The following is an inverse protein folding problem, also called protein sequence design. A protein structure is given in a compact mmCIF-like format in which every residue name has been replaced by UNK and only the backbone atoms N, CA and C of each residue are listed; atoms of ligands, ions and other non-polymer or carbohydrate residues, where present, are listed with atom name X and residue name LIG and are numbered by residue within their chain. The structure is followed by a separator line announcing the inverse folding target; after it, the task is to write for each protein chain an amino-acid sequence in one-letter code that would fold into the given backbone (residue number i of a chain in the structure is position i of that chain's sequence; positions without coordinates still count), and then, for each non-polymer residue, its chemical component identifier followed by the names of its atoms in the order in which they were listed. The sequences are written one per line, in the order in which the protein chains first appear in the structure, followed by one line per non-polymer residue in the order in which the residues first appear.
data_IF_228162184769
#
_entry.id   IF_228162184769
#
_cell.length_a   1.000
_cell.length_b   1.000
_cell.length_c   1.000
_cell.angle_alpha   90.00
_cell.angle_beta   90.00
_cell.angle_gamma   90.00
#
_symmetry.space_group_name_H-M   'P 1'
#
loop_
_entity.id
_entity.type
_entity.pdbx_description
1 polymer ?
#
# COMPACT_ATOMS: atom_id res chain seq x y z
N UNK A 1 -24.57 9.17 -14.40
CA UNK A 1 -25.20 8.88 -15.04
C UNK A 1 -25.14 7.33 -14.94
N UNK A 2 -25.47 6.63 -13.63
CA UNK A 2 -25.27 4.91 -13.65
C UNK A 2 -26.17 4.14 -14.54
N UNK A 3 -25.10 3.18 -15.51
CA UNK A 3 -25.32 2.11 -16.31
C UNK A 3 -25.14 1.04 -16.41
N UNK A 4 -25.59 0.24 -15.35
CA UNK A 4 -25.31 -1.24 -16.07
C UNK A 4 -24.39 -1.79 -14.49
N UNK A 5 -25.14 -2.95 -13.58
CA UNK A 5 -24.22 -3.70 -12.70
C UNK A 5 -22.56 -4.00 -13.00
N UNK A 6 -22.02 -3.32 -13.91
CA UNK A 6 -20.99 -3.84 -14.72
C UNK A 6 -19.96 -3.14 -14.12
N UNK A 7 -18.67 -3.76 -14.05
CA UNK A 7 -17.28 -3.36 -13.97
C UNK A 7 -16.20 -3.79 -14.94
N UNK A 8 -15.16 -2.88 -15.28
CA UNK A 8 -14.37 -3.21 -15.58
C UNK A 8 -12.63 -2.59 -15.39
N UNK A 9 -11.86 -3.10 -15.64
CA UNK A 9 -10.18 -2.91 -14.82
C UNK A 9 -9.39 -2.70 -16.57
N UNK A 10 -8.51 -1.60 -16.53
CA UNK A 10 -7.88 -1.28 -17.64
C UNK A 10 -6.51 -2.68 -17.69
N UNK A 11 -6.78 -3.23 -17.05
CA UNK A 11 -5.58 -5.13 -17.47
C UNK A 11 -6.74 -5.84 -18.19
N UNK A 12 -8.14 -5.57 -18.65
CA UNK A 12 -8.71 -5.78 -19.34
C UNK A 12 -10.17 -6.89 -18.97
N UNK A 13 -9.98 -7.08 -17.41
CA UNK A 13 -11.24 -7.54 -16.80
C UNK A 13 -12.60 -7.29 -16.81
N UNK A 14 -13.68 -7.67 -17.55
CA UNK A 14 -14.83 -7.21 -17.59
C UNK A 14 -16.01 -7.83 -16.33
N UNK A 15 -16.92 -7.73 -15.90
CA UNK A 15 -17.83 -8.68 -14.92
C UNK A 15 -18.91 -7.71 -14.75
N UNK A 16 -19.90 -8.45 -14.47
CA UNK A 16 -21.42 -7.98 -13.78
C UNK A 16 -21.85 -8.67 -13.05
N UNK A 17 -22.24 -7.67 -12.17
CA UNK A 17 -22.74 -8.10 -10.71
C UNK A 17 -24.39 -8.63 -11.18
N UNK A 18 -24.50 -9.75 -10.27
CA UNK A 18 -25.79 -10.33 -10.97
C UNK A 18 -26.80 -10.18 -9.30
N UNK A 19 -27.96 -9.99 -9.50
CA UNK A 19 -29.04 -9.81 -8.09
C UNK A 19 -28.79 -10.58 -7.03
N UNK A 20 -28.18 -11.47 -7.43
CA UNK A 20 -27.73 -12.78 -6.28
C UNK A 20 -26.43 -12.91 -5.86
N UNK A 21 -25.91 -12.03 -6.11
CA UNK A 21 -24.07 -11.60 -5.39
C UNK A 21 -23.00 -12.08 -6.30
N UNK A 22 -23.22 -13.01 -7.59
CA UNK A 22 -22.52 -13.22 -8.62
C UNK A 22 -22.01 -12.67 -9.65
N UNK A 23 -20.77 -12.81 -9.77
CA UNK A 23 -20.15 -12.09 -10.91
C UNK A 23 -20.34 -13.05 -12.47
N UNK A 24 -21.08 -12.20 -13.75
CA UNK A 24 -20.69 -12.76 -14.64
C UNK A 24 -19.41 -12.43 -15.70
N UNK A 25 -18.49 -13.02 -16.31
CA UNK A 25 -18.05 -12.54 -17.45
C UNK A 25 -17.20 -13.34 -18.14
N UNK A 26 -16.39 -13.23 -19.18
CA UNK A 26 -15.68 -14.56 -19.87
C UNK A 26 -14.42 -14.56 -18.83
N UNK A 27 -13.57 -15.39 -18.47
CA UNK A 27 -12.10 -15.43 -18.16
C UNK A 27 -12.02 -14.64 -16.54
N UNK A 28 -13.24 -14.69 -15.85
CA UNK A 28 -13.35 -14.20 -14.40
C UNK A 28 -12.44 -15.76 -13.46
N UNK A 29 -11.48 -15.17 -12.88
CA UNK A 29 -10.93 -16.18 -11.67
C UNK A 29 -11.38 -16.11 -10.79
N UNK A 30 -12.94 -15.67 -10.62
CA UNK A 30 -13.46 -15.78 -9.11
C UNK A 30 -15.21 -15.23 -9.27
N UNK A 31 -15.69 -16.31 -8.68
CA UNK A 31 -17.37 -16.23 -8.42
C UNK A 31 -18.50 -15.12 -7.58
N UNK A 32 -17.44 -14.36 -6.65
CA UNK A 32 -18.30 -13.86 -5.89
C UNK A 32 -17.66 -12.62 -5.06
N UNK A 33 -18.10 -11.87 -4.93
CA UNK A 33 -17.39 -10.38 -4.32
C UNK A 33 -16.19 -10.52 -3.25
N UNK A 34 -16.75 -11.87 -2.52
CA UNK A 34 -15.37 -12.24 -1.59
C UNK A 34 -14.18 -13.34 -2.01
N UNK A 35 -14.60 -13.94 -2.95
CA UNK A 35 -13.66 -14.24 -3.88
C UNK A 35 -12.48 -13.20 -5.06
N UNK A 36 -13.08 -12.44 -5.10
CA UNK A 36 -12.43 -11.15 -5.83
C UNK A 36 -11.48 -10.79 -4.71
N UNK A 37 -12.23 -10.19 -3.87
CA UNK A 37 -11.69 -9.41 -2.39
C UNK A 37 -9.90 -10.47 -2.36
N UNK A 38 -10.12 -11.91 -2.02
CA UNK A 38 -9.50 -12.85 -1.50
C UNK A 38 -8.31 -12.77 -2.82
N UNK A 39 -8.44 -12.83 -3.86
CA UNK A 39 -7.96 -12.82 -5.06
C UNK A 39 -7.03 -11.54 -5.59
N UNK A 40 -7.82 -10.01 -5.14
CA UNK A 40 -7.07 -9.01 -5.35
C UNK A 40 -5.97 -8.97 -4.50
N UNK A 41 -6.57 -9.30 -3.00
CA UNK A 41 -5.09 -9.41 -2.42
C UNK A 41 -3.72 -10.10 -2.46
N UNK A 42 -4.29 -11.25 -2.46
CA UNK A 42 -3.26 -12.13 -3.30
C UNK A 42 -2.43 -11.76 -4.67
N UNK A 43 -3.06 -10.62 -5.75
CA UNK A 43 -2.65 -10.15 -6.62
C UNK A 43 -1.43 -8.82 -5.88
N UNK A 44 -1.88 -8.66 -5.18
CA UNK A 44 -1.57 -7.25 -4.71
C UNK A 44 -0.13 -7.67 -3.90
N UNK A 45 -0.31 -8.48 -2.95
CA UNK A 45 0.78 -9.30 -2.51
C UNK A 45 2.36 -9.71 -3.04
N UNK A 46 1.42 -10.18 -4.17
CA UNK A 46 2.69 -10.90 -5.51
C UNK A 46 3.05 -9.68 -5.94
N UNK A 47 2.24 -7.96 -6.49
CA UNK A 47 3.03 -7.14 -7.16
C UNK A 47 4.20 -6.96 -6.21
N UNK A 48 3.66 -6.45 -4.61
CA UNK A 48 4.24 -6.16 -3.42
C UNK A 48 5.99 -6.94 -3.41
N UNK A 49 5.80 -8.35 -3.21
CA UNK A 49 7.01 -9.23 -3.64
C UNK A 49 8.08 -8.78 -4.66
N UNK A 50 7.79 -8.87 -6.05
CA UNK A 50 8.25 -9.02 -7.15
C UNK A 50 8.75 -7.30 -7.21
N UNK A 51 8.27 -6.55 -6.32
CA UNK A 51 8.45 -5.34 -6.93
C UNK A 51 10.18 -4.56 -6.55
N UNK A 52 10.51 -5.56 -5.72
CA UNK A 52 11.92 -5.34 -4.83
C UNK A 52 11.97 -3.71 -4.25
N UNK A 53 12.81 -2.94 -4.75
CA UNK A 53 12.76 -1.78 -4.09
C UNK A 53 12.24 -0.05 -5.18
N UNK A 54 11.87 -1.03 -6.54
CA UNK A 54 10.89 0.15 -6.67
C UNK A 54 9.48 0.47 -6.35
N UNK A 55 8.92 1.26 -7.15
CA UNK A 55 6.92 1.79 -6.32
C UNK A 55 6.42 0.74 -6.97
N UNK A 56 6.18 0.07 -5.66
CA UNK A 56 4.21 -0.65 -5.97
C UNK A 56 3.52 -0.78 -6.93
N UNK A 57 3.00 1.36 -6.28
CA UNK A 57 2.08 1.27 -6.83
C UNK A 57 1.97 2.92 -6.65
N UNK A 58 1.27 3.45 -7.83
CA UNK A 58 1.26 4.53 -7.81
C UNK A 58 0.38 5.24 -8.21
N UNK A 59 -0.83 6.49 -7.35
CA UNK A 59 -1.81 7.33 -8.32
C UNK A 59 -1.52 8.84 -8.24
N UNK A 60 -2.03 9.90 -9.21
CA UNK A 60 -2.12 10.97 -9.03
C UNK A 60 -3.35 11.29 -8.59
N UNK A 61 -3.54 12.84 -8.32
CA UNK A 61 -5.27 13.07 -7.70
C UNK A 61 -5.79 13.19 -6.17
N UNK A 62 -4.51 12.49 -5.51
CA UNK A 62 -4.76 12.11 -4.34
C UNK A 62 -5.02 13.32 -3.68
N UNK A 63 -5.83 13.43 -2.90
CA UNK A 63 -5.96 15.02 -1.31
C UNK A 63 -5.53 14.27 -0.78
N UNK A 64 -4.22 15.20 0.11
CA UNK A 64 -4.15 14.93 1.49
C UNK A 64 -4.59 15.96 2.80
N UNK A 65 -4.54 15.34 3.83
CA UNK A 65 -4.36 16.79 4.69
C UNK A 65 -4.33 16.02 6.10
N UNK A 66 -3.77 17.15 6.96
CA UNK A 66 -2.93 16.36 8.08
C UNK A 66 -3.73 17.29 9.50
N UNK A 67 -4.05 16.49 10.28
CA UNK A 67 -4.80 17.32 11.62
C UNK A 67 -3.63 17.49 12.73
N UNK A 68 -3.74 18.72 13.46
CA UNK A 68 -2.94 18.95 14.70
C UNK A 68 -3.30 19.16 16.01
N UNK A 69 -3.26 17.82 16.31
CA UNK A 69 -4.19 17.62 17.80
C UNK A 69 -5.89 18.05 17.87
N UNK A 70 -6.18 19.40 18.63
CA UNK A 70 -7.48 19.31 18.75
C UNK A 70 -7.70 20.40 17.73
N UNK A 71 -7.05 20.62 16.35
CA UNK A 71 -7.06 21.29 15.50
C UNK A 71 -7.59 21.10 14.03
N UNK A 72 -8.70 21.56 13.12
CA UNK A 72 -8.91 21.13 12.41
C UNK A 72 -8.27 20.48 11.20
N UNK A 73 -8.35 19.78 10.12
CA UNK A 73 -7.95 19.72 9.27
C UNK A 73 -6.82 20.44 8.27
N UNK A 74 -5.85 20.26 8.00
CA UNK A 74 -4.84 20.87 7.56
C UNK A 74 -4.66 20.98 6.36
N UNK A 75 -4.64 21.12 5.07
CA UNK A 75 -4.73 20.63 3.88
C UNK A 75 -3.07 20.91 3.44
N UNK A 76 -2.92 19.63 3.35
CA UNK A 76 -1.30 19.61 2.46
C UNK A 76 -1.31 19.71 0.72
N UNK A 77 -2.47 19.28 0.47
CA UNK A 77 -2.48 19.65 -0.96
C UNK A 77 -3.30 18.24 -1.98
N UNK A 78 -3.30 18.57 -2.86
CA UNK A 78 -3.50 17.36 -4.35
C UNK A 78 -2.51 17.02 -4.74
N UNK A 79 -2.22 15.58 -5.64
CA UNK A 79 -0.87 15.05 -5.33
C UNK A 79 -0.82 13.24 -6.07
N UNK A 80 0.58 12.95 -6.32
CA UNK A 80 0.66 11.75 -6.55
C UNK A 80 1.38 11.09 -4.98
N UNK A 81 0.60 10.05 -5.02
CA UNK A 81 0.33 9.04 -3.99
C UNK A 81 1.84 7.91 -4.50
N UNK A 82 2.34 7.37 -4.02
CA UNK A 82 3.83 6.29 -4.35
C UNK A 82 3.59 5.23 -3.09
N UNK A 83 3.25 4.15 -3.17
CA UNK A 83 4.17 3.21 -2.22
C UNK A 83 4.90 2.82 -2.60
N UNK A 84 6.58 2.26 -1.74
CA UNK A 84 7.36 1.69 -2.10
C UNK A 84 7.21 0.80 -0.89
N UNK A 85 8.23 -0.28 -0.47
CA UNK A 85 8.34 -1.43 0.27
C UNK A 85 8.44 -0.93 1.66
N UNK A 86 9.06 -0.12 1.96
CA UNK A 86 9.65 0.60 2.56
C UNK A 86 8.95 2.12 3.60
N UNK A 87 8.23 2.40 2.51
CA UNK A 87 7.68 4.05 2.89
C UNK A 87 6.57 4.34 1.68
N UNK A 88 5.61 5.34 2.33
CA UNK A 88 4.30 5.99 1.40
C UNK A 88 4.93 7.75 1.19
N UNK A 89 4.93 7.84 0.30
CA UNK A 89 5.32 9.05 -0.31
C UNK A 89 3.76 9.94 -1.17
N UNK A 90 3.99 11.35 -0.40
CA UNK A 90 2.50 12.16 -1.28
C UNK A 90 3.92 13.24 -1.62
N UNK A 91 3.96 13.88 -2.65
CA UNK A 91 4.67 14.66 -3.15
C UNK A 91 6.10 14.23 -2.56
N UNK A 92 6.63 15.21 -1.97
CA UNK A 92 8.08 15.46 -1.28
C UNK A 92 7.82 14.76 0.47
N UNK A 93 6.89 14.86 0.61
CA UNK A 93 6.45 14.26 2.18
C UNK A 93 6.70 12.73 2.04
N UNK A 94 7.76 12.26 2.85
CA UNK A 94 8.22 10.55 2.77
C UNK A 94 7.92 10.23 4.29
N UNK A 95 7.18 9.31 4.24
CA UNK A 95 6.42 8.78 5.45
C UNK A 95 7.09 7.23 5.90
N UNK A 96 7.75 6.47 6.79
CA UNK A 96 8.32 5.40 6.37
C UNK A 96 7.32 4.22 7.23
N UNK A 97 6.89 2.94 6.34
CA UNK A 97 5.95 2.38 6.94
C UNK A 97 5.54 1.97 8.74
N UNK A 98 6.97 1.87 9.14
CA UNK A 98 7.37 1.84 10.36
C UNK A 98 7.04 2.92 11.12
N UNK A 99 6.45 3.82 10.88
CA UNK A 99 6.18 4.97 11.61
C UNK A 99 4.25 4.64 11.60
N UNK A 100 3.73 4.19 10.53
CA UNK A 100 2.45 4.18 10.76
C UNK A 100 1.72 3.13 12.24
N UNK A 101 1.41 3.91 13.00
CA UNK A 101 1.02 3.12 14.33
C UNK A 101 -0.84 2.59 13.59
N UNK A 102 -1.35 3.38 12.93
CA UNK A 102 -2.64 2.84 12.39
C UNK A 102 -3.23 3.28 11.22
N UNK A 103 -4.32 2.83 10.73
CA UNK A 103 -4.69 2.59 9.13
C UNK A 103 -6.39 2.58 9.29
N UNK A 104 -7.63 3.25 8.91
CA UNK A 104 -8.75 3.13 9.05
C UNK A 104 -9.04 3.49 7.64
N UNK A 105 -10.49 3.35 6.99
CA UNK A 105 -11.13 3.55 5.57
C UNK A 105 -12.19 4.64 6.53
N UNK A 106 -11.99 5.74 5.56
CA UNK A 106 -13.43 6.07 5.91
C UNK A 106 -14.54 6.65 4.52
N UNK A 107 -15.52 6.53 4.44
CA UNK A 107 -16.26 5.92 3.41
C UNK A 107 -15.46 5.32 1.98
N UNK A 108 -16.22 5.24 0.64
CA UNK A 108 -15.89 4.56 -0.10
C UNK A 108 -14.35 5.28 -0.53
N UNK A 109 -13.83 6.37 -0.56
CA UNK A 109 -12.29 7.02 -1.29
C UNK A 109 -11.95 7.47 -0.05
N UNK A 110 -11.61 7.27 1.17
CA UNK A 110 -11.44 7.84 2.37
C UNK A 110 -10.38 6.84 2.89
N UNK A 111 -8.83 6.96 3.31
CA UNK A 111 -8.28 6.77 4.15
C UNK A 111 -7.54 7.37 4.90
N UNK A 112 -7.45 7.40 6.52
CA UNK A 112 -6.74 7.99 7.70
C UNK A 112 -5.68 7.03 8.04
N UNK A 113 -4.56 7.32 8.45
CA UNK A 113 -3.44 6.79 8.75
C UNK A 113 -2.97 7.83 10.21
N UNK A 114 -2.11 7.23 11.22
CA UNK A 114 -1.74 7.73 11.98
C UNK A 114 0.01 7.70 12.39
N UNK A 115 0.54 8.54 12.50
CA UNK A 115 2.12 8.57 13.18
C UNK A 115 2.55 9.11 14.38
N UNK A 116 2.76 8.13 14.88
CA UNK A 116 2.58 9.16 16.13
C UNK A 116 2.01 10.03 16.89
N UNK A 117 2.30 11.20 16.82
CA UNK A 117 0.72 12.86 17.51
C UNK A 117 0.11 12.87 15.88
N UNK A 118 0.47 12.77 14.74
CA UNK A 118 0.25 13.21 13.08
C UNK A 118 -0.95 12.16 12.79
N UNK A 119 -1.78 12.80 12.57
CA UNK A 119 -2.62 11.79 11.75
C UNK A 119 -3.35 12.50 10.72
N UNK A 120 -3.30 11.80 9.32
CA UNK A 120 -3.56 12.23 8.04
C UNK A 120 -4.86 11.44 7.68
N UNK A 121 -5.58 11.94 6.91
CA UNK A 121 -6.42 11.76 5.57
C UNK A 121 -6.12 11.90 4.39
N UNK A 122 -6.60 10.71 3.26
CA UNK A 122 -5.75 10.64 2.15
C UNK A 122 -7.82 10.71 1.34
N UNK A 123 -7.99 11.24 0.16
CA UNK A 123 -9.22 11.25 -0.47
C UNK A 123 -8.69 11.06 -1.98
N UNK A 124 -9.67 10.36 -2.43
CA UNK A 124 -9.38 10.06 -4.40
C UNK A 124 -10.94 11.02 -5.11
N UNK A 125 -10.16 12.32 -5.89
CA UNK A 125 -11.13 13.02 -7.23
C UNK A 125 -11.86 12.30 -7.83
N UNK A 126 -11.73 11.04 -7.69
CA UNK A 126 -12.01 10.28 -9.02
C UNK A 126 -11.57 8.93 -8.22
N UNK A 127 -12.51 7.43 -8.70
CA UNK A 127 -12.81 6.07 -8.50
C UNK A 127 -11.46 6.09 -8.27
N UNK A 128 -10.73 5.73 -7.48
CA UNK A 128 -9.19 5.06 -7.58
C UNK A 128 -9.68 4.15 -6.15
N UNK A 129 -9.02 3.28 -6.37
CA UNK A 129 -9.26 1.81 -4.87
C UNK A 129 -8.60 2.38 -4.66
N UNK A 130 -8.70 3.17 -3.23
CA UNK A 130 -7.73 3.23 -2.14
C UNK A 130 -7.52 2.02 -1.20
N UNK A 131 -8.44 1.37 -0.76
CA UNK A 131 -8.16 0.25 -0.17
C UNK A 131 -6.62 -0.31 -0.24
N UNK A 132 -6.71 -0.67 -1.51
CA UNK A 132 -4.73 -1.23 -2.34
C UNK A 132 -3.93 -0.80 -0.82
N UNK A 133 -3.98 0.89 -0.80
CA UNK A 133 -2.57 1.14 0.14
C UNK A 133 -3.25 0.63 1.45
N UNK A 134 -4.03 0.61 1.82
CA UNK A 134 -4.36 -0.27 3.46
C UNK A 134 -3.91 -1.62 3.03
N UNK A 135 -4.40 -2.41 2.67
CA UNK A 135 -4.25 -3.63 2.18
C UNK A 135 -2.38 -4.00 1.96
N UNK A 136 -1.67 -3.25 1.23
CA UNK A 136 -0.55 -3.55 0.67
C UNK A 136 0.91 -2.64 1.96
N UNK A 137 -0.14 -1.79 2.84
CA UNK A 137 0.68 -1.34 3.85
C UNK A 137 0.43 -2.49 5.28
N UNK A 138 -0.38 -3.24 5.27
CA UNK A 138 -0.61 -3.61 6.00
C UNK A 138 0.16 -5.08 6.21
N UNK A 139 0.21 -5.14 4.86
CA UNK A 139 0.95 -6.62 4.20
C UNK A 139 2.08 -6.74 4.34
N UNK A 140 2.98 -5.17 4.02
CA UNK A 140 4.36 -4.92 4.55
C UNK A 140 4.63 -4.45 5.38
N UNK A 141 4.26 -4.61 6.45
CA UNK A 141 4.29 -3.94 8.13
C UNK A 141 4.36 -5.23 8.99
N UNK A 142 3.38 -6.06 8.38
CA UNK A 142 3.98 -7.57 9.02
C UNK A 142 4.59 -9.18 8.30
N UNK A 143 4.75 -8.71 7.08
CA UNK A 143 5.59 -9.26 6.25
C UNK A 143 6.94 -9.31 7.15
N UNK A 144 7.58 -10.42 7.18
CA UNK A 144 9.44 -10.43 7.59
C UNK A 144 9.59 -9.90 6.39
N UNK A 145 10.78 -8.85 7.24
CA UNK A 145 11.39 -8.03 6.16
C UNK A 145 12.27 -8.93 5.03
N UNK A 146 12.40 -9.60 3.92
CA UNK A 146 12.69 -10.21 3.19
C UNK A 146 14.25 -9.85 2.34
N UNK A 147 15.28 -9.85 3.32
CA UNK A 147 16.82 -9.67 2.25
C UNK A 147 16.74 -8.49 3.39
N UNK A 148 17.29 -8.36 4.56
CA UNK A 148 18.22 -7.70 5.28
C UNK A 148 19.50 -8.50 6.13
N UNK A 149 19.74 -9.35 6.14
CA UNK A 149 20.81 -9.83 7.09
C UNK A 149 22.02 -10.67 6.16
N UNK A 150 23.38 -9.92 6.33
CA UNK A 150 25.28 -10.71 6.38
C UNK A 150 25.55 -9.66 5.39
N UNK A 151 25.95 -8.56 5.72
CA UNK A 151 27.53 -8.25 5.46
C UNK A 151 27.65 -7.11 5.95
N UNK A 152 28.03 -7.44 7.62
CA UNK A 152 29.12 -6.91 8.85
C UNK A 152 29.80 -7.29 9.77
N UNK A 153 30.54 -8.12 9.22
CA UNK A 153 31.16 -9.09 10.15
C UNK A 153 32.52 -9.43 9.75
N UNK A 154 33.54 -8.92 8.89
CA UNK A 154 34.54 -9.94 8.73
C UNK A 154 35.83 -8.24 8.64
N UNK A 155 36.28 -8.16 10.02
CA UNK A 155 37.47 -7.54 10.06
C UNK A 155 37.56 -7.76 11.47
N UNK A 156 38.35 -8.80 11.74
CA UNK A 156 39.34 -9.34 12.97
C UNK A 156 40.59 -9.88 12.64
N UNK A 157 41.81 -9.50 11.72
CA UNK A 157 43.04 -9.69 11.94
C UNK A 157 43.43 -10.12 13.48
N UNK A 158 44.69 -11.06 13.44
CA UNK A 158 44.87 -11.25 14.49
C UNK A 158 46.38 -10.56 14.29
N UNK A 159 47.13 -10.00 15.35
CA UNK A 159 48.28 -8.96 15.13
C UNK A 159 48.95 -10.50 15.98
N UNK A 160 50.12 -10.56 15.09
CA UNK A 160 51.40 -11.04 15.67
C UNK A 160 51.88 -12.11 17.22
N UNK A 161 52.15 -13.15 17.14
CA UNK A 161 52.80 -13.39 17.92
C UNK A 161 53.81 -14.05 18.02
N UNK A 162 55.52 -13.18 18.43
CA UNK A 162 56.65 -13.70 18.29
C UNK A 162 57.37 -14.39 19.16
N UNK A 163 57.92 -15.67 19.28
CA UNK A 163 58.81 -16.07 20.03
C UNK A 163 59.82 -17.24 19.07
N UNK A 164 61.07 -16.63 18.81
CA UNK A 164 61.96 -17.56 18.89
C UNK A 164 62.47 -18.14 20.19
N UNK A 165 62.84 -19.32 20.65
CA UNK A 165 64.24 -19.55 21.28
C UNK A 165 63.85 -21.49 21.03
#
# INVERSE_FOLDING_TARGET
SSRGDCFGCTCGLSARYTEYGFLEGEGLPFDNIGDWDVWQTEALRALADSAGDDAIISDTGISMGRHHGHHGLTPLGTGRLTLFRDRLVFESLSIPLTAITGMDMHGPMGLSFSTGAEHYELSAAERRCIRKYMTLCDYLRTAPAAGKQMAAEENAAPAKAAASQ
#
